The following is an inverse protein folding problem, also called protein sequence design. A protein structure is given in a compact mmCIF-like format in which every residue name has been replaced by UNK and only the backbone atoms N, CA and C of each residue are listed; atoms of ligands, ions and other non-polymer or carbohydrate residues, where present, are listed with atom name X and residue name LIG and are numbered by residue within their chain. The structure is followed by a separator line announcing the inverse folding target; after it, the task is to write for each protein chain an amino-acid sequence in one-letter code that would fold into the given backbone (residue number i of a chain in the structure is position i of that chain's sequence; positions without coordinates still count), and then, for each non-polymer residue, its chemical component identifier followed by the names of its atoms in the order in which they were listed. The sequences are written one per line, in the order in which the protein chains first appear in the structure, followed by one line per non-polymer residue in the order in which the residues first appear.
data_IF_183290271041
#
_entry.id   IF_183290271041
#
_cell.length_a   1.000
_cell.length_b   1.000
_cell.length_c   1.000
_cell.angle_alpha   90.00
_cell.angle_beta   90.00
_cell.angle_gamma   90.00
#
_symmetry.space_group_name_H-M   'P 1'
#
loop_
_entity.id
_entity.type
_entity.pdbx_description
1 polymer ?
#
# COMPACT_ATOMS: atom_id res chain seq x y z
N UNK A 1 -8.59 -8.88 17.49
CA UNK A 1 -8.67 -8.89 16.22
C UNK A 1 -9.78 -7.74 15.43
N UNK A 2 -8.98 -6.57 14.65
CA UNK A 2 -10.01 -5.56 14.39
C UNK A 2 -9.42 -6.38 13.12
N UNK A 3 -11.02 -7.05 12.45
CA UNK A 3 -10.78 -7.23 11.29
C UNK A 3 -11.00 -5.57 10.59
N UNK A 4 -10.02 -5.44 9.38
CA UNK A 4 -11.15 -4.61 8.21
C UNK A 4 -12.56 -4.76 8.10
N UNK A 5 -13.21 -4.19 8.55
CA UNK A 5 -14.54 -4.48 8.56
C UNK A 5 -15.06 -4.58 7.09
N UNK A 6 -15.72 -5.74 7.14
CA UNK A 6 -16.14 -6.60 5.87
C UNK A 6 -17.09 -5.69 5.30
N UNK A 7 -16.50 -4.34 4.55
CA UNK A 7 -17.77 -4.48 3.67
C UNK A 7 -17.27 -5.11 2.66
N UNK A 8 -18.33 -6.39 2.46
CA UNK A 8 -18.29 -7.41 1.39
C UNK A 8 -17.78 -7.25 -0.29
N UNK A 9 -17.91 -5.73 -0.87
CA UNK A 9 -17.10 -4.88 -1.78
C UNK A 9 -16.34 -4.21 -2.15
N UNK A 10 -15.28 -4.56 -1.89
CA UNK A 10 -13.85 -3.45 -2.04
C UNK A 10 -13.51 -3.80 -3.35
N UNK A 11 -14.20 -3.26 -4.55
CA UNK A 11 -13.56 -3.39 -6.18
C UNK A 11 -13.15 -1.85 -5.99
N UNK A 12 -12.43 -1.37 -6.12
CA UNK A 12 -11.79 -0.21 -6.51
C UNK A 12 -9.83 -0.04 -6.87
N UNK A 13 -9.69 -0.88 -7.44
CA UNK A 13 -8.61 -0.72 -8.46
C UNK A 13 -9.37 0.38 -9.07
N UNK A 14 -7.92 0.91 -9.30
CA UNK A 14 -7.54 1.98 -10.70
C UNK A 14 -8.27 1.64 -11.71
N UNK A 15 -8.90 1.16 -12.17
CA UNK A 15 -9.43 0.47 -13.57
C UNK A 15 -10.02 1.60 -14.51
N UNK A 16 -9.84 2.71 -14.24
CA UNK A 16 -10.23 3.76 -15.30
C UNK A 16 -9.30 5.10 -15.34
N UNK A 17 -8.12 4.79 -14.67
CA UNK A 17 -7.34 5.48 -15.29
C UNK A 17 -6.15 5.04 -16.61
N UNK A 18 -6.28 5.05 -17.74
CA UNK A 18 -5.44 4.22 -18.69
C UNK A 18 -3.55 4.81 -18.16
N UNK A 19 -3.23 3.56 -17.63
CA UNK A 19 -1.87 3.57 -17.78
C UNK A 19 -1.66 4.41 -18.88
N UNK A 20 -0.85 5.89 -18.63
CA UNK A 20 -0.24 6.54 -19.19
C UNK A 20 1.14 5.63 -20.23
N UNK A 21 0.79 5.62 -21.57
CA UNK A 21 2.09 4.69 -22.33
C UNK A 21 2.92 5.25 -22.38
N UNK A 22 3.17 6.47 -21.96
CA UNK A 22 5.03 7.38 -21.79
C UNK A 22 5.63 7.37 -20.28
N UNK A 23 4.61 7.18 -19.42
CA UNK A 23 5.16 6.89 -17.98
C UNK A 23 6.41 5.95 -18.03
N UNK A 24 7.42 6.10 -17.97
CA UNK A 24 8.65 4.99 -18.00
C UNK A 24 8.60 4.42 -16.49
N UNK A 25 7.68 3.68 -15.68
CA UNK A 25 7.36 2.64 -15.26
C UNK A 25 7.75 2.56 -13.83
N UNK A 26 8.94 3.75 -13.81
CA UNK A 26 9.81 3.13 -12.22
C UNK A 26 9.16 3.41 -11.22
N UNK A 27 8.41 2.62 -10.09
CA UNK A 27 7.66 3.47 -8.79
C UNK A 27 9.01 3.99 -7.98
N UNK A 28 8.13 5.33 -7.49
CA UNK A 28 9.00 6.02 -6.68
C UNK A 28 9.93 5.73 -5.68
N UNK A 29 10.96 5.31 -5.11
CA UNK A 29 12.36 4.78 -4.10
C UNK A 29 10.98 5.28 -2.61
N UNK A 30 10.96 4.47 -1.60
CA UNK A 30 10.57 4.91 -0.30
C UNK A 30 11.15 5.31 0.48
N UNK A 31 10.33 6.78 1.13
CA UNK A 31 10.41 7.77 1.83
C UNK A 31 11.33 7.27 3.09
N UNK A 32 11.02 6.32 3.56
CA UNK A 32 12.00 5.49 4.64
C UNK A 32 13.30 4.91 4.46
N UNK A 33 14.20 4.88 5.37
CA UNK A 33 15.72 4.26 4.74
C UNK A 33 15.78 3.35 5.77
N UNK A 34 16.77 2.29 4.72
CA UNK A 34 17.40 0.94 5.55
C UNK A 34 15.86 0.05 5.77
N UNK A 35 16.36 -1.14 6.35
CA UNK A 35 14.86 -2.23 6.22
C UNK A 35 15.57 -3.50 4.83
N UNK A 36 14.49 -4.96 5.68
CA UNK A 36 14.51 -5.51 4.66
C UNK A 36 14.43 -5.46 2.87
N UNK A 37 15.61 -5.45 1.83
CA UNK A 37 15.20 -5.25 0.76
C UNK A 37 13.94 -6.11 0.11
N UNK A 38 14.13 -7.12 0.37
CA UNK A 38 12.28 -7.92 -0.09
C UNK A 38 11.02 -7.42 0.27
N UNK A 39 11.48 -7.01 1.48
CA UNK A 39 10.12 -6.11 2.09
C UNK A 39 10.03 -4.92 1.46
N UNK A 40 11.01 -4.06 1.03
CA UNK A 40 10.80 -2.69 0.71
C UNK A 40 10.88 -3.09 -1.04
N UNK A 41 10.87 -4.02 -1.78
CA UNK A 41 10.35 -4.51 -3.17
C UNK A 41 8.85 -4.38 -2.81
N UNK A 42 8.54 -5.40 -2.23
CA UNK A 42 6.92 -5.69 -2.17
C UNK A 42 6.34 -4.34 -1.62
N UNK A 43 7.10 -3.33 -1.18
CA UNK A 43 6.10 -2.09 -0.20
C UNK A 43 5.99 -1.26 -1.86
N UNK A 44 6.77 -1.55 -2.62
CA UNK A 44 7.22 -0.70 -4.49
C UNK A 44 6.18 -1.42 -4.75
N UNK A 45 5.80 -2.60 -5.33
CA UNK A 45 4.98 -3.58 -5.72
C UNK A 45 3.60 -3.15 -5.41
N UNK A 46 3.26 -3.27 -3.76
CA UNK A 46 1.53 -2.87 -3.65
C UNK A 46 1.75 -1.09 -3.80
N UNK A 47 2.12 -0.21 -3.56
CA UNK A 47 2.77 1.11 -4.85
C UNK A 47 2.30 1.50 -6.17
N UNK A 48 2.66 0.18 -6.72
CA UNK A 48 2.12 0.34 -8.07
C UNK A 48 0.82 -0.37 -8.52
N UNK A 49 0.46 -0.96 -7.89
CA UNK A 49 -0.89 -1.33 -7.86
C UNK A 49 -1.99 -0.06 -7.18
N UNK A 50 -1.64 0.20 -5.98
CA UNK A 50 -2.92 1.06 -5.50
C UNK A 50 -2.81 2.65 -5.72
N UNK A 51 -1.35 3.18 -5.98
CA UNK A 51 -1.22 4.96 -6.49
C UNK A 51 0.55 4.23 -7.84
N UNK A 52 0.11 4.08 -8.49
CA UNK A 52 0.69 4.43 -10.07
C UNK A 52 1.14 6.20 -10.19
N UNK A 53 1.51 6.70 -9.29
CA UNK A 53 1.20 8.22 -9.84
C UNK A 53 3.16 9.09 -9.27
N UNK A 54 3.43 9.84 -9.43
CA UNK A 54 4.84 10.52 -8.87
C UNK A 54 4.39 11.12 -7.89
N UNK A 55 3.80 11.00 -7.37
CA UNK A 55 4.01 11.79 -5.77
C UNK A 55 2.86 10.53 -4.45
N UNK A 56 3.14 9.62 -4.72
CA UNK A 56 1.50 8.36 -4.42
C UNK A 56 1.77 8.90 -2.82
N UNK A 57 2.38 9.50 -1.67
CA UNK A 57 2.60 9.85 -0.91
C UNK A 57 0.97 10.62 -0.01
N UNK A 58 1.08 11.57 -1.28
CA UNK A 58 -0.09 12.54 -1.11
C UNK A 58 -1.79 12.58 -1.92
N UNK A 59 -1.77 11.32 -2.87
CA UNK A 59 -2.82 11.39 -3.62
C UNK A 59 -3.99 10.75 -2.70
N UNK A 60 -5.06 11.27 -3.06
CA UNK A 60 -6.23 10.49 -2.62
C UNK A 60 -7.25 9.48 -3.53
N UNK A 61 -7.91 8.66 -3.50
CA UNK A 61 -9.10 8.24 -4.69
C UNK A 61 -9.78 9.45 -5.39
N UNK A 62 -9.19 8.94 -6.79
CA UNK A 62 -9.99 9.88 -7.42
C UNK A 62 -8.47 10.48 -8.57
N UNK A 63 -7.29 10.44 -7.63
CA UNK A 63 -5.81 11.11 -8.36
C UNK A 63 -5.71 12.48 -7.47
N UNK A 64 -6.60 12.81 -6.97
CA UNK A 64 -6.31 14.73 -6.36
C UNK A 64 -5.49 14.96 -4.92
N UNK A 65 -4.92 15.31 -4.83
CA UNK A 65 -3.61 16.09 -4.32
C UNK A 65 -4.10 16.45 -2.91
N UNK A 66 -3.71 16.13 -1.59
CA UNK A 66 -3.20 16.74 -0.32
C UNK A 66 -1.83 17.81 -0.24
N UNK A 67 -2.05 18.36 0.43
CA UNK A 67 -0.63 19.26 1.15
C UNK A 67 -0.27 18.88 2.40
N UNK A 68 -1.56 18.94 3.36
CA UNK A 68 -1.40 18.86 4.96
C UNK A 68 -1.39 17.26 4.78
N UNK A 69 -0.10 16.42 4.84
CA UNK A 69 0.27 14.97 5.54
C UNK A 69 0.43 15.10 7.02
N UNK A 70 0.07 16.23 7.81
CA UNK A 70 0.28 16.10 9.69
C UNK A 70 -0.67 15.36 10.23
N UNK A 71 -1.76 14.24 9.65
CA UNK A 71 -3.03 13.55 9.73
C UNK A 71 -3.24 13.25 8.09
N UNK A 72 -3.85 11.75 8.50
CA UNK A 72 -4.83 11.21 7.68
C UNK A 72 -5.78 12.14 7.23
N UNK A 73 -6.07 12.40 6.10
CA UNK A 73 -7.21 13.55 5.63
C UNK A 73 -8.05 13.09 5.71
N UNK A 74 -8.99 11.80 6.02
CA UNK A 74 -10.24 11.23 6.58
C UNK A 74 -11.71 12.43 5.20
N UNK A 75 -11.72 12.16 4.07
CA UNK A 75 -12.03 12.75 3.09
C UNK A 75 -12.93 11.74 2.41
N UNK A 76 -14.01 11.97 2.90
CA UNK A 76 -15.49 10.78 2.16
C UNK A 76 -15.43 11.08 0.30
N UNK A 77 -14.36 10.62 -0.49
CA UNK A 77 -14.34 10.94 -1.77
C UNK A 77 -15.73 10.05 -2.18
N UNK A 78 -16.47 10.35 -3.34
CA UNK A 78 -17.48 9.55 -3.75
C UNK A 78 -16.58 8.72 -4.74
N UNK A 79 -17.24 7.42 -4.61
CA UNK A 79 -16.57 6.36 -5.79
C UNK A 79 -17.47 6.34 -7.35
N UNK A 80 -16.61 6.80 -8.07
CA UNK A 80 -17.04 6.83 -9.52
C UNK A 80 -16.72 5.49 -10.44
N UNK A 81 -16.69 4.42 -10.15
CA UNK A 81 -16.58 3.34 -10.91
C UNK A 81 -16.63 2.26 -10.00
N UNK A 82 -16.86 1.03 -10.34
CA UNK A 82 -16.54 -0.77 -9.76
C UNK A 82 -18.53 -0.59 -8.90
N UNK A 83 -18.00 -1.34 -8.27
CA UNK A 83 -19.70 -2.04 -7.79
C UNK A 83 -20.12 -1.05 -6.64
N UNK A 84 -19.35 -0.51 -6.22
CA UNK A 84 -19.49 0.35 -4.57
C UNK A 84 -19.62 2.08 -5.44
N UNK A 85 -20.18 1.78 -6.65
CA UNK A 85 -20.33 2.94 -7.55
C UNK A 85 -21.67 3.84 -6.51
N UNK A 86 -21.75 4.75 -5.86
CA UNK A 86 -22.56 5.55 -4.72
C UNK A 86 -22.56 5.49 -3.46
N UNK A 87 -21.43 4.81 -3.05
CA UNK A 87 -20.84 4.58 -1.60
C UNK A 87 -19.34 6.20 -2.02
N UNK A 88 -18.60 6.30 -1.03
CA UNK A 88 -17.46 7.01 -0.96
C UNK A 88 -16.47 6.07 0.27
N UNK A 89 -15.09 6.25 -0.50
CA UNK A 89 -13.87 5.85 0.66
C UNK A 89 -13.23 6.96 1.28
N UNK A 90 -12.09 7.02 2.04
CA UNK A 90 -11.15 7.60 2.91
C UNK A 90 -9.91 7.37 1.99
N UNK A 91 -9.60 6.52 0.77
CA UNK A 91 -8.73 6.35 0.74
C UNK A 91 -7.48 7.41 0.59
N UNK A 92 -6.26 7.01 1.16
CA UNK A 92 -5.39 8.10 0.38
C UNK A 92 -4.15 7.57 0.99
N UNK A 93 -2.72 8.26 -0.43
CA UNK A 93 -1.56 8.09 0.19
C UNK A 93 -0.84 6.57 -0.26
N UNK A 94 0.05 6.43 -0.48
CA UNK A 94 1.18 5.50 -1.32
C UNK A 94 0.27 3.74 -1.29
N UNK A 95 0.05 3.81 0.07
CA UNK A 95 -1.08 2.34 -0.60
C UNK A 95 -2.32 2.40 0.35
N UNK A 96 -3.29 3.52 -0.52
CA UNK A 96 -4.39 3.83 0.07
C UNK A 96 -5.39 3.40 0.86
N UNK A 97 -4.54 3.68 2.00
CA UNK A 97 -4.74 3.67 3.35
C UNK A 97 -6.70 4.19 3.68
N UNK A 98 -7.33 3.77 4.51
CA UNK A 98 -8.64 3.78 5.13
C UNK A 98 -8.30 4.81 6.04
N UNK A 99 -9.06 5.92 6.91
CA UNK A 99 -9.11 6.23 7.96
C UNK A 99 -8.98 5.48 9.30
N UNK A 100 -9.66 4.74 9.41
CA UNK A 100 -9.91 3.50 9.83
C UNK A 100 -8.57 2.65 10.66
N UNK A 101 -7.86 1.73 9.29
CA UNK A 101 -7.18 0.97 8.78
C UNK A 101 -5.43 2.25 9.51
N UNK A 102 -5.60 3.20 9.23
CA UNK A 102 -4.43 3.86 9.64
C UNK A 102 -4.78 4.32 10.89
N UNK A 103 -5.29 4.36 11.68
CA UNK A 103 -5.52 5.03 12.61
C UNK A 103 -5.19 3.47 13.74
N UNK A 104 -5.75 2.40 13.37
CA UNK A 104 -5.72 1.28 14.08
C UNK A 104 -3.64 0.78 13.84
N UNK A 105 -3.75 0.75 12.71
CA UNK A 105 -2.06 0.67 12.41
C UNK A 105 -0.72 1.53 12.71
N UNK A 106 -1.35 2.69 12.39
CA UNK A 106 -0.69 3.66 13.15
C UNK A 106 -0.12 3.47 14.89
N UNK A 107 -1.64 2.75 15.09
CA UNK A 107 -1.56 2.52 17.36
C UNK A 107 -0.61 1.52 17.15
N UNK A 108 -0.37 0.70 16.40
CA UNK A 108 0.44 -0.79 16.59
C UNK A 108 2.01 -0.48 16.17
N UNK A 109 1.95 0.27 15.13
CA UNK A 109 3.41 1.05 14.21
C UNK A 109 4.24 1.70 14.01
N UNK A 110 3.44 2.80 14.50
CA UNK A 110 4.22 4.32 14.26
C UNK A 110 5.23 5.12 15.38
N UNK A 111 6.18 4.89 14.44
CA UNK A 111 8.08 5.11 15.67
C UNK A 111 7.54 6.57 16.42
N UNK A 112 6.53 7.72 15.97
CA UNK A 112 6.32 8.75 16.89
C UNK A 112 4.91 8.62 17.66
N UNK A 113 4.80 9.53 18.68
CA UNK A 113 2.85 9.07 19.18
C UNK A 113 2.86 10.14 18.66
N UNK A 114 1.18 9.93 19.06
CA UNK A 114 -0.22 10.53 18.22
C UNK A 114 0.95 12.05 18.78
N UNK A 115 0.46 13.18 17.76
CA UNK A 115 0.66 14.55 17.49
C UNK A 115 -0.21 15.28 18.30
N UNK A 116 -2.07 14.79 18.10
CA UNK A 116 -2.78 15.22 19.64
C UNK A 116 -3.21 13.85 20.02
N UNK A 117 -2.64 14.07 21.49
CA UNK A 117 -2.77 12.97 22.21
C UNK A 117 -4.46 12.02 22.79
N UNK A 118 -5.09 13.34 22.64
CA UNK A 118 -6.75 13.41 23.04
C UNK A 118 -7.88 12.96 21.64
N UNK A 119 -6.89 13.32 20.23
CA UNK A 119 -7.60 12.66 19.10
C UNK A 119 -6.83 11.94 18.77
N UNK A 120 -6.24 11.02 19.25
CA UNK A 120 -4.60 9.91 18.72
C UNK A 120 -4.49 10.07 16.86
N UNK A 121 -4.23 11.25 16.81
CA UNK A 121 -3.70 11.42 15.21
C UNK A 121 -2.18 11.19 15.19
N UNK A 122 -1.47 10.86 14.18
CA UNK A 122 -0.40 10.36 13.82
C UNK A 122 -0.45 10.96 12.31
N UNK A 123 0.89 11.43 12.59
CA UNK A 123 1.67 11.93 10.98
C UNK A 123 1.24 10.93 10.21
N UNK A 124 0.77 11.46 8.85
CA UNK A 124 0.56 10.73 7.61
C UNK A 124 2.03 10.72 6.53
N UNK A 125 2.92 11.46 7.13
CA UNK A 125 4.14 12.23 6.14
C UNK A 125 4.63 10.79 5.75
N UNK A 126 5.46 10.91 4.43
CA UNK A 126 5.82 10.19 3.78
C UNK A 126 6.57 8.92 4.45
N UNK A 127 7.80 9.34 5.29
CA UNK A 127 8.28 8.55 6.08
C UNK A 127 7.32 7.52 7.15
N UNK A 128 6.41 8.22 7.40
CA UNK A 128 5.37 7.36 8.37
C UNK A 128 4.27 6.23 7.66
N UNK A 129 4.09 6.52 6.52
CA UNK A 129 3.12 5.72 5.36
C UNK A 129 4.03 4.30 5.39
N UNK A 130 5.28 4.72 4.58
CA UNK A 130 6.25 3.40 4.68
C UNK A 130 6.47 2.76 6.01
N UNK A 131 7.06 3.32 7.21
CA UNK A 131 7.13 2.60 7.87
C UNK A 131 6.25 2.22 8.79
N UNK A 132 5.27 2.88 8.84
CA UNK A 132 3.93 1.61 9.50
C UNK A 132 3.73 0.24 8.58
N UNK A 133 3.84 0.92 7.03
CA UNK A 133 3.51 -0.83 6.38
C UNK A 133 4.87 -1.53 6.45
N UNK A 134 5.72 -1.43 6.41
CA UNK A 134 6.66 -1.61 6.68
C UNK A 134 6.92 -2.83 7.89
N UNK A 135 6.65 -1.71 9.34
CA UNK A 135 6.69 -2.69 10.15
C UNK A 135 5.43 -3.85 10.23
N UNK A 136 4.23 -3.57 9.85
CA UNK A 136 3.11 -3.95 9.57
C UNK A 136 3.44 -5.47 8.70
N UNK A 137 4.21 -5.07 7.44
CA UNK A 137 4.57 -6.69 6.95
C UNK A 137 5.46 -7.42 7.06
N UNK A 138 6.46 -6.83 8.34
CA UNK A 138 7.58 -7.31 9.13
C UNK A 138 6.84 -8.14 10.13
N UNK A 139 5.61 -7.74 10.70
CA UNK A 139 5.00 -8.51 12.11
C UNK A 139 4.32 -10.29 11.45
N UNK A 140 5.39 -11.06 11.99
CA UNK A 140 4.71 -12.88 11.20
C UNK A 140 3.54 -13.25 12.19
N UNK A 141 3.13 -12.18 13.57
CA UNK A 141 1.97 -12.39 14.13
C UNK A 141 0.70 -11.78 13.89
N UNK A 142 0.85 -10.70 13.12
CA UNK A 142 -0.24 -10.26 12.01
C UNK A 142 -0.89 -10.84 10.88
N UNK A 143 0.58 -11.84 10.18
CA UNK A 143 0.09 -12.17 8.96
C UNK A 143 -0.01 -13.73 8.95
N UNK A 144 0.35 -14.67 10.10
CA UNK A 144 0.43 -15.67 10.41
C UNK A 144 1.27 -16.53 9.96
N UNK A 145 1.99 -15.49 9.57
CA UNK A 145 3.42 -16.05 8.43
C UNK A 145 4.77 -15.23 8.47
N UNK A 146 6.33 -15.49 8.19
CA UNK A 146 6.89 -14.77 7.67
C UNK A 146 7.08 -14.38 6.21
N UNK A 147 6.63 -13.50 6.06
CA UNK A 147 6.63 -12.84 4.53
C UNK A 147 7.70 -12.68 4.30
N UNK A 148 9.19 -12.19 4.91
CA UNK A 148 10.47 -11.77 4.43
C UNK A 148 10.88 -13.01 3.83
N UNK A 149 10.90 -14.16 5.24
CA UNK A 149 11.43 -15.57 4.76
C UNK A 149 10.55 -16.16 3.45
N UNK A 150 9.78 -16.02 2.92
CA UNK A 150 8.42 -16.65 1.81
C UNK A 150 9.03 -16.23 0.73
N UNK A 151 9.02 -14.43 0.85
CA UNK A 151 10.09 -14.08 -0.60
C UNK A 151 11.29 -14.38 -0.48
N UNK A 152 12.23 -14.71 0.22
CA UNK A 152 13.09 -14.93 -0.01
C UNK A 152 13.13 -16.42 -0.99
N UNK A 153 12.51 -16.91 -0.14
CA UNK A 153 12.07 -18.68 -1.12
C UNK A 153 11.42 -18.60 -2.62
N UNK A 154 11.49 -17.51 -2.89
CA UNK A 154 10.43 -17.13 -4.31
C UNK A 154 9.57 -16.99 -4.39
N UNK A 155 8.74 -17.04 -3.10
CA UNK A 155 7.46 -17.40 -3.04
C UNK A 155 6.17 -15.79 -3.32
N UNK A 156 6.75 -15.26 -4.04
CA UNK A 156 5.72 -13.93 -4.45
C UNK A 156 4.40 -14.37 -4.68
N UNK A 157 3.95 -14.99 -5.44
CA UNK A 157 2.45 -15.31 -5.93
C UNK A 157 1.75 -15.99 -4.72
N UNK A 158 2.23 -16.45 -3.75
CA UNK A 158 2.32 -16.46 -1.86
C UNK A 158 1.75 -15.38 -1.06
N UNK A 159 3.04 -14.95 -1.15
CA UNK A 159 2.80 -13.44 -0.40
C UNK A 159 1.27 -12.70 -1.38
N UNK A 160 1.61 -12.17 -2.46
CA UNK A 160 0.48 -11.74 -2.90
C UNK A 160 -1.06 -11.96 -2.87
N UNK A 161 -1.17 -13.41 -2.70
CA UNK A 161 -2.24 -14.03 -2.29
C UNK A 161 -2.40 -13.61 -0.99
N UNK A 162 -1.57 -13.64 0.18
CA UNK A 162 -2.08 -13.51 1.59
C UNK A 162 -2.34 -12.09 1.68
N UNK A 163 -2.02 -11.41 1.08
CA UNK A 163 -2.17 -10.08 1.12
C UNK A 163 -3.26 -8.95 0.24
N UNK A 164 -3.37 -10.20 -0.41
CA UNK A 164 -5.01 -9.70 -1.64
C UNK A 164 -6.35 -9.27 -0.80
N UNK A 165 -6.17 -9.72 0.82
CA UNK A 165 -7.44 -9.27 1.92
C UNK A 165 -7.57 -8.25 2.10
N UNK A 166 -5.76 -7.75 2.03
CA UNK A 166 -5.68 -6.23 2.29
C UNK A 166 -5.97 -5.11 1.49
N UNK A 167 -4.94 -5.59 0.56
CA UNK A 167 -4.81 -4.64 -1.47
C UNK A 167 -5.70 -5.66 -1.59
N UNK A 168 -6.98 -5.26 -2.06
CA UNK A 168 -7.23 -5.96 -3.26
C UNK A 168 -7.26 -5.75 -4.54
N UNK A 169 -6.38 -4.84 -4.71
CA UNK A 169 -5.63 -4.08 -6.27
C UNK A 169 -4.89 -5.82 -6.33
N UNK A 170 -4.20 -6.00 -5.74
CA UNK A 170 -3.14 -7.36 -5.81
C UNK A 170 -3.65 -8.59 -6.72
N UNK A 171 -4.98 -8.80 -6.38
CA UNK A 171 -5.74 -9.98 -7.20
C UNK A 171 -5.92 -10.59 -6.42
N UNK A 172 -5.91 -12.00 -6.89
CA UNK A 172 -6.90 -13.35 -6.41
C UNK A 172 -8.05 -13.40 -5.66
N UNK A 173 -9.01 -12.43 -5.75
CA UNK A 173 -10.26 -12.69 -6.32
C UNK A 173 -11.33 -12.90 -6.98
N UNK A 174 -12.64 -12.52 -7.14
CA UNK A 174 -13.23 -12.81 -7.86
C UNK A 174 -13.21 -11.92 -9.42
N UNK A 175 -12.38 -10.80 -9.76
CA UNK A 175 -12.10 -10.18 -11.11
C UNK A 175 -10.57 -9.80 -11.25
N UNK A 176 -10.54 -10.27 -12.46
CA UNK A 176 -9.56 -10.09 -13.09
C UNK A 176 -8.73 -8.82 -13.45
N UNK A 177 -7.73 -8.39 -12.22
CA UNK A 177 -6.53 -6.84 -12.55
C UNK A 177 -5.90 -7.54 -13.64
N UNK A 178 -5.66 -6.90 -14.95
CA UNK A 178 -4.94 -6.83 -16.18
C UNK A 178 -3.22 -7.02 -15.53
N UNK A 179 -3.09 -5.87 -14.31
CA UNK A 179 -1.80 -5.94 -13.77
C UNK A 179 -1.34 -6.84 -12.80
N UNK A 180 -2.04 -7.87 -12.15
CA UNK A 180 -2.24 -8.47 -11.44
C UNK A 180 -1.11 -9.77 -11.99
N UNK A 181 -0.93 -10.50 -12.65
CA UNK A 181 -0.62 -10.66 -14.10
C UNK A 181 1.04 -10.73 -14.11
N UNK A 182 1.41 -9.44 -14.06
CA UNK A 182 2.95 -8.99 -14.06
C UNK A 182 3.31 -8.42 -12.80
N UNK A 183 2.70 -8.40 -11.50
CA UNK A 183 3.31 -7.93 -10.19
C UNK A 183 4.16 -8.89 -9.92
N UNK A 184 4.40 -9.68 -10.45
CA UNK A 184 5.62 -10.59 -9.71
C UNK A 184 6.79 -10.43 -10.52
N UNK A 185 6.71 -10.00 -11.80
CA UNK A 185 8.11 -9.61 -12.78
C UNK A 185 8.54 -8.00 -11.95
N UNK A 186 7.02 -7.15 -11.89
CA UNK A 186 7.59 -6.10 -11.09
C UNK A 186 8.13 -6.17 -9.83
N UNK A 187 7.92 -7.07 -8.82
CA UNK A 187 8.59 -7.03 -8.32
C UNK A 187 9.85 -7.37 -8.28
N UNK A 188 10.23 -8.72 -9.05
CA UNK A 188 11.67 -9.25 -9.54
C UNK A 188 12.62 -8.22 -9.94
N UNK A 189 11.82 -6.97 -11.01
CA UNK A 189 12.88 -5.85 -11.27
C UNK A 189 12.79 -4.69 -9.90
N UNK A 190 11.79 -4.46 -9.28
CA UNK A 190 12.15 -3.92 -8.03
C UNK A 190 13.07 -4.12 -6.66
N UNK A 191 13.08 -5.49 -6.08
CA UNK A 191 14.05 -6.56 -5.79
C UNK A 191 15.50 -6.30 -6.19
N UNK A 192 15.84 -6.16 -7.37
CA UNK A 192 16.88 -6.14 -7.81
C UNK A 192 17.34 -4.79 -8.23
N UNK A 193 16.59 -3.50 -8.03
CA UNK A 193 17.22 -2.52 -7.47
C UNK A 193 17.49 -2.59 -5.78
N UNK A 194 16.38 -2.79 -5.06
CA UNK A 194 16.67 -2.82 -3.54
C UNK A 194 17.81 -3.55 -2.91
N UNK A 195 17.69 -4.26 -3.55
CA UNK A 195 19.49 -4.95 -3.33
C UNK A 195 20.80 -4.86 -3.67
N UNK A 196 20.97 -3.96 -4.99
CA UNK A 196 21.51 -3.23 -5.14
C UNK A 196 21.77 -1.88 -4.16
N UNK A 197 21.21 -1.15 -4.18
CA UNK A 197 21.11 -0.23 -2.70
C UNK A 197 21.22 -0.77 -1.48
N UNK A 198 21.65 -2.12 -1.09
CA UNK A 198 21.63 -2.63 -0.11
C UNK A 198 22.74 -2.88 -0.29
N UNK A 199 23.45 -2.75 -1.58
CA UNK A 199 25.00 -3.54 -1.42
C UNK A 199 25.00 -5.04 -1.61
N UNK A 200 23.81 -6.02 -1.98
CA UNK A 200 23.98 -7.51 -1.51
C UNK A 200 23.47 -7.86 -2.99
N UNK A 201 23.90 -7.03 -4.10
CA UNK A 201 24.10 -7.72 -5.21
C UNK A 201 25.47 -7.51 -6.42
#
# INVERSE_FOLDING_TARGET
MSLMLLSKDWQGSLNGLPLDPNWNGHPIPLAMRGGDPYIRALMRTISVSESSDPQPYSILYGGDRIQDLSRHPDRCIPIVAGPNVGDCTTAAGRYQFLTTTWLEKAREYHSQPPVVLFRKTYSFAPEFQDQVVYDWLTDSQAWGVDLSALLRSGNIEEVLQILSGTWTSLGYGIEPNAMTASLPEVYHELLKEELQNAGQL
#
